data_IF_477331946898
#
_entry.id   IF_477331946898
#
_cell.length_a   1.000
_cell.length_b   1.000
_cell.length_c   1.000
_cell.angle_alpha   90.00
_cell.angle_beta   90.00
_cell.angle_gamma   90.00
#
_symmetry.space_group_name_H-M   'P 1'
#
loop_
_entity.id
_entity.type
_entity.pdbx_description
1 polymer ?
#
# COMPACT_ATOMS: atom_id res chain seq x y z
N UNK A 1 -14.85 3.08 4.45
CA UNK A 1 -13.75 3.29 4.88
C UNK A 1 -12.28 3.68 4.07
N UNK A 2 -12.90 4.40 3.12
CA UNK A 2 -11.78 5.04 1.65
C UNK A 2 -10.78 6.05 2.74
N UNK A 3 -11.05 6.60 4.02
CA UNK A 3 -10.42 7.93 4.03
C UNK A 3 -9.11 7.39 5.35
N UNK A 4 -9.38 6.26 5.66
CA UNK A 4 -7.88 5.93 6.46
C UNK A 4 -6.57 5.44 5.32
N UNK A 5 -7.23 5.07 4.20
CA UNK A 5 -5.94 4.43 3.72
C UNK A 5 -5.57 5.82 2.96
N UNK A 6 -6.34 6.93 2.20
CA UNK A 6 -5.97 7.78 1.80
C UNK A 6 -4.74 8.47 2.92
N UNK A 7 -5.10 8.67 4.32
CA UNK A 7 -4.25 8.92 4.97
C UNK A 7 -3.22 8.77 5.44
N UNK A 8 -2.64 7.37 5.31
CA UNK A 8 -2.04 6.79 5.34
C UNK A 8 -0.64 6.68 4.79
N UNK A 9 -1.39 6.51 2.84
CA UNK A 9 -0.82 6.66 1.77
C UNK A 9 -0.36 8.31 2.22
N UNK A 10 -0.82 9.37 1.99
CA UNK A 10 -0.18 10.81 2.55
C UNK A 10 0.79 10.92 3.16
N UNK A 11 0.33 10.43 4.40
CA UNK A 11 1.07 10.54 5.72
C UNK A 11 2.77 9.92 5.05
N UNK A 12 2.67 8.81 4.40
CA UNK A 12 3.59 8.06 4.15
C UNK A 12 4.34 8.87 2.85
N UNK A 13 4.03 9.42 2.07
CA UNK A 13 4.42 10.09 1.18
C UNK A 13 5.19 11.53 1.22
N UNK A 14 4.37 12.12 2.68
CA UNK A 14 4.78 13.54 2.52
C UNK A 14 5.45 13.68 4.09
N UNK A 15 5.59 12.62 5.08
CA UNK A 15 6.31 12.57 6.36
C UNK A 15 7.86 13.06 5.90
N UNK A 16 8.33 13.90 6.21
CA UNK A 16 9.69 14.37 6.14
C UNK A 16 10.72 13.27 6.89
N UNK A 17 10.05 13.45 8.36
CA UNK A 17 11.45 12.48 9.48
C UNK A 17 9.90 10.74 8.90
N UNK A 18 10.70 9.90 8.75
CA UNK A 18 10.68 8.27 8.81
C UNK A 18 11.23 7.74 9.40
N UNK A 19 11.90 8.50 10.58
CA UNK A 19 12.94 7.29 11.71
C UNK A 19 12.08 6.53 12.72
N UNK A 20 10.68 7.58 13.33
CA UNK A 20 9.56 7.01 14.10
C UNK A 20 8.66 6.05 13.17
N UNK A 21 8.42 5.65 11.95
CA UNK A 21 7.77 5.28 11.10
C UNK A 21 7.39 3.99 11.36
N UNK A 22 6.19 2.84 11.92
CA UNK A 22 6.15 1.93 12.09
C UNK A 22 6.75 0.81 10.94
N UNK A 23 7.53 -0.17 11.30
CA UNK A 23 7.54 -0.73 10.18
C UNK A 23 6.88 -1.53 9.57
N UNK A 24 5.91 -1.99 9.96
CA UNK A 24 4.64 -3.31 9.49
C UNK A 24 2.82 -2.51 9.38
N UNK A 25 2.16 -2.09 8.45
CA UNK A 25 0.73 -2.03 9.21
C UNK A 25 -0.10 -2.83 8.27
N UNK A 26 -0.74 -3.72 9.23
CA UNK A 26 -1.78 -5.03 8.60
C UNK A 26 -3.04 -3.92 8.77
N UNK A 27 -4.22 -4.08 7.91
CA UNK A 27 -5.23 -4.06 7.42
C UNK A 27 -6.65 -5.11 7.29
N UNK A 28 -6.61 -5.95 8.16
CA UNK A 28 -7.53 -7.18 7.67
C UNK A 28 -9.08 -6.65 8.13
N UNK A 29 -9.90 -7.87 7.51
CA UNK A 29 -11.68 -7.80 6.88
C UNK A 29 -11.77 -6.28 6.78
N UNK A 30 -10.99 -5.63 5.63
CA UNK A 30 -11.75 -4.57 5.20
C UNK A 30 -12.82 -5.13 4.03
N UNK A 31 -13.45 -3.74 3.31
CA UNK A 31 -14.15 -4.57 2.39
C UNK A 31 -13.96 -2.36 1.74
N UNK A 32 -12.48 -2.49 1.23
CA UNK A 32 -12.30 -1.21 0.39
C UNK A 32 -12.63 -1.96 -1.37
N UNK A 33 -14.07 -0.62 -1.97
CA UNK A 33 -13.96 -0.87 -3.13
C UNK A 33 -12.95 0.39 -4.02
N UNK A 34 -12.82 -0.25 -5.38
CA UNK A 34 -11.74 0.32 -5.99
C UNK A 34 -10.68 1.59 -5.60
N UNK A 35 -10.11 0.36 -4.77
CA UNK A 35 -8.42 0.53 -4.39
C UNK A 35 -7.06 1.06 -5.55
N UNK A 36 -6.77 2.37 -6.04
CA UNK A 36 -6.28 2.59 -6.97
C UNK A 36 -5.28 2.94 -6.57
N UNK A 37 -3.78 2.72 -6.21
CA UNK A 37 -2.69 3.80 -5.89
C UNK A 37 -2.10 4.59 -7.20
N UNK A 38 -2.04 5.95 -6.57
CA UNK A 38 -1.74 6.81 -7.49
C UNK A 38 -0.76 6.41 -8.99
N UNK A 39 -0.73 6.79 -9.83
CA UNK A 39 -0.06 7.06 -11.09
C UNK A 39 1.51 6.93 -10.65
N UNK A 40 1.37 7.31 -9.91
CA UNK A 40 3.48 7.93 -9.43
C UNK A 40 3.80 5.76 -8.22
N UNK A 41 2.92 5.46 -8.22
CA UNK A 41 3.06 3.98 -7.87
C UNK A 41 3.43 3.17 -8.76
N UNK A 42 4.77 2.73 -8.65
CA UNK A 42 5.35 1.76 -9.57
C UNK A 42 4.83 0.54 -9.77
N UNK A 43 3.64 -0.12 -10.12
CA UNK A 43 3.38 -1.66 -10.42
C UNK A 43 4.81 -2.48 -10.21
N UNK A 44 4.72 -2.77 -9.55
CA UNK A 44 5.88 -3.59 -9.25
C UNK A 44 5.48 -5.39 -9.69
N UNK A 45 4.63 -5.89 -9.09
CA UNK A 45 3.59 -7.01 -9.62
C UNK A 45 2.35 -6.99 -9.50
N UNK A 46 1.83 -7.98 -10.59
CA UNK A 46 0.20 -8.27 -10.24
C UNK A 46 0.55 -9.73 -10.22
N UNK A 47 -0.03 -10.31 -9.15
CA UNK A 47 0.20 -12.11 -9.24
C UNK A 47 -1.61 -12.14 -9.28
N UNK A 48 -2.27 -13.73 -9.55
CA UNK A 48 -3.14 -14.07 -10.04
C UNK A 48 -3.13 -15.74 -8.64
N UNK A 49 -3.90 -16.23 -7.87
CA UNK A 49 -3.87 -17.36 -7.08
C UNK A 49 -5.15 -17.35 -7.05
N UNK A 50 -5.96 -18.36 -7.73
CA UNK A 50 -7.52 -18.90 -7.54
C UNK A 50 -8.30 -17.43 -7.68
N UNK A 51 -9.12 -17.23 -7.20
CA UNK A 51 -10.09 -16.07 -6.43
C UNK A 51 -9.59 -14.80 -6.08
N UNK A 52 -8.13 -14.72 -5.74
CA UNK A 52 -7.20 -13.83 -5.49
C UNK A 52 -6.40 -13.31 -6.11
N UNK A 53 -6.44 -11.73 -6.60
CA UNK A 53 -5.66 -10.89 -7.51
C UNK A 53 -4.75 -10.30 -6.08
N UNK A 54 -3.49 -10.53 -6.47
CA UNK A 54 -2.58 -10.06 -5.35
C UNK A 54 -2.08 -8.35 -6.00
N UNK A 55 -1.96 -7.48 -5.59
CA UNK A 55 -1.27 -6.25 -6.28
C UNK A 55 -0.67 -5.80 -5.41
N UNK A 56 1.20 -5.53 -6.00
CA UNK A 56 2.51 -5.11 -5.30
C UNK A 56 2.93 -4.01 -6.10
N UNK A 57 2.66 -2.96 -4.81
CA UNK A 57 2.88 -1.66 -5.56
C UNK A 57 4.62 -1.09 -4.70
N UNK A 58 5.29 -0.49 -5.34
CA UNK A 58 6.71 0.40 -4.53
C UNK A 58 6.20 2.10 -4.91
N UNK A 59 6.71 2.89 -3.41
CA UNK A 59 6.20 4.15 -3.52
C UNK A 59 7.28 4.82 -2.93
N UNK A 60 8.42 5.64 -3.22
CA UNK A 60 8.97 6.69 -2.76
C UNK A 60 8.42 7.60 -1.34
N UNK A 61 9.27 7.77 -0.78
CA UNK A 61 8.82 8.99 -0.05
C UNK A 61 9.19 10.31 -0.97
N UNK A 62 8.67 11.64 -0.82
CA UNK A 62 8.87 12.35 -1.63
C UNK A 62 9.64 13.69 -0.93
N UNK A 63 10.26 13.50 0.43
CA UNK A 63 11.07 14.26 0.80
C UNK A 63 12.70 13.51 0.78
N UNK A 64 12.29 11.99 1.52
CA UNK A 64 13.88 11.18 1.21
C UNK A 64 13.63 9.67 0.65
N UNK A 65 13.79 9.76 -1.09
CA UNK A 65 13.81 8.94 -2.00
C UNK A 65 14.37 7.46 -1.36
N UNK A 66 15.17 7.45 -0.45
CA UNK A 66 15.48 6.22 0.02
C UNK A 66 15.17 5.49 1.07
N UNK A 67 14.18 5.60 1.16
CA UNK A 67 12.89 5.31 2.16
C UNK A 67 11.56 4.96 1.38
N UNK A 68 11.35 3.62 0.58
CA UNK A 68 10.79 2.87 0.05
C UNK A 68 9.61 2.30 0.77
N UNK A 69 8.44 2.26 0.76
CA UNK A 69 7.41 1.53 1.24
C UNK A 69 6.92 0.38 0.11
N UNK A 70 6.41 -0.76 0.48
CA UNK A 70 5.96 -1.78 -0.29
C UNK A 70 4.82 -2.26 0.40
N UNK A 71 3.83 -1.73 -0.78
CA UNK A 71 2.33 -2.23 -0.46
C UNK A 71 1.90 -3.60 -1.14
N UNK A 72 1.02 -4.29 -0.50
CA UNK A 72 0.29 -5.41 -0.92
C UNK A 72 -0.93 -5.37 -1.02
N UNK A 73 -1.84 -5.76 -1.32
CA UNK A 73 -3.50 -6.20 -1.47
C UNK A 73 -3.62 -7.32 -1.34
N UNK A 74 -4.83 -7.85 -0.92
CA UNK A 74 -5.76 -9.17 -1.99
C UNK A 74 -6.68 -8.52 -2.07
N UNK A 75 -7.37 -8.70 -3.93
CA UNK A 75 -8.17 -8.42 -4.08
C UNK A 75 -9.28 -9.55 -5.06
N UNK A 76 -10.59 -9.84 -3.77
CA UNK A 76 -11.57 -11.14 -4.29
C UNK A 76 -11.96 -10.42 -6.30
N UNK A 77 -12.81 -11.61 -6.68
CA UNK A 77 -12.98 -11.58 -8.08
C UNK A 77 -14.01 -10.20 -8.27
N UNK A 78 -14.92 -9.80 -6.96
CA UNK A 78 -15.81 -8.62 -7.36
C UNK A 78 -15.00 -7.55 -6.82
N UNK A 79 -13.61 -7.43 -7.47
CA UNK A 79 -12.96 -6.39 -6.90
C UNK A 79 -12.99 -5.98 -5.80
N UNK A 80 -13.24 -6.14 -4.52
CA UNK A 80 -13.44 -5.97 -2.98
C UNK A 80 -11.66 -6.80 -2.68
N UNK A 81 -11.02 -5.06 -1.91
CA UNK A 81 -9.72 -5.64 -1.23
C UNK A 81 -10.05 -6.50 0.30
N UNK A 82 -9.60 -7.34 0.44
CA UNK A 82 -10.04 -8.15 1.72
C UNK A 82 -8.85 -8.02 2.79
N UNK A 83 -7.58 -7.59 1.91
CA UNK A 83 -6.92 -7.37 3.35
C UNK A 83 -5.70 -6.55 2.70
N UNK A 84 -4.85 -5.80 3.60
CA UNK A 84 -3.77 -4.88 2.93
C UNK A 84 -2.72 -4.88 3.91
N UNK A 85 -1.49 -4.76 3.59
CA UNK A 85 0.37 -4.73 4.00
C UNK A 85 0.80 -3.54 3.49
N UNK A 86 1.31 -2.66 4.63
CA UNK A 86 2.50 -1.93 4.05
C UNK A 86 3.73 -2.55 4.89
N UNK A 87 4.64 -1.97 4.45
CA UNK A 87 6.02 -2.74 4.47
C UNK A 87 6.57 -1.22 4.37
N UNK A 88 7.51 -0.73 5.58
CA UNK A 88 8.58 -0.04 5.26
C UNK A 88 9.73 -0.57 5.01
N UNK A 89 10.70 -0.39 3.75
CA UNK A 89 12.11 -0.65 3.13
C UNK A 89 12.94 0.72 3.57
N UNK A 90 13.47 0.86 4.86
CA UNK A 90 14.78 1.68 5.04
C UNK A 90 16.11 0.80 4.33
N UNK A 91 16.24 0.95 3.18
CA UNK A 91 18.16 0.71 3.18
C UNK A 91 18.76 1.37 3.60
#
# INVERSE_FOLDING_TARGET
MSRIYDFIVEHIKTSKDCSKMVSVIVLNYISLSNFKLDEKAQNVQVEQSYSVKYTKYIIANKHNPTVKFFFCNGMGEEGSIFWFRIRIMKL
#
